data_IF_907313337049
#
_entry.id   IF_907313337049
#
_cell.length_a   1.000
_cell.length_b   1.000
_cell.length_c   1.000
_cell.angle_alpha   90.00
_cell.angle_beta   90.00
_cell.angle_gamma   90.00
#
_symmetry.space_group_name_H-M   'P 1'
#
loop_
_entity.id
_entity.type
_entity.pdbx_description
1 polymer ?
#
# COMPACT_ATOMS: atom_id res chain seq x y z
N UNK A 1 29.16 1.83 1.32
CA UNK A 1 27.83 2.37 1.86
C UNK A 1 27.41 1.57 3.20
N UNK A 2 27.01 1.84 4.30
CA UNK A 2 26.96 1.62 5.90
C UNK A 2 25.19 0.60 5.29
N UNK A 3 24.91 -0.27 6.78
CA UNK A 3 23.99 -0.90 6.28
C UNK A 3 23.03 -0.40 6.30
N UNK A 4 23.11 0.61 7.65
CA UNK A 4 21.80 1.73 7.55
C UNK A 4 21.38 2.66 6.37
N UNK A 5 22.41 2.88 5.65
CA UNK A 5 22.48 3.63 3.90
C UNK A 5 21.71 2.50 2.96
N UNK A 6 21.72 1.32 3.36
CA UNK A 6 21.57 0.25 2.39
C UNK A 6 19.75 0.14 2.53
N UNK A 7 19.58 -0.29 3.79
CA UNK A 7 18.05 -0.23 4.25
C UNK A 7 17.29 1.05 4.09
N UNK A 8 18.13 2.09 4.03
CA UNK A 8 16.83 3.57 3.89
C UNK A 8 16.68 3.84 2.05
N UNK A 9 17.82 3.61 1.28
CA UNK A 9 17.81 2.91 -0.27
C UNK A 9 17.05 1.97 -0.54
N UNK A 10 17.11 0.92 -0.24
CA UNK A 10 15.83 -0.14 -0.10
C UNK A 10 14.55 0.17 -0.08
N UNK A 11 14.15 1.01 1.33
CA UNK A 11 12.72 1.48 1.75
C UNK A 11 12.25 2.37 0.72
N UNK A 12 13.15 3.12 0.17
CA UNK A 12 12.36 4.50 -0.66
C UNK A 12 12.37 3.35 -2.37
N UNK A 13 13.38 2.98 -2.66
CA UNK A 13 13.07 2.27 -3.68
C UNK A 13 11.72 1.17 -3.81
N UNK A 14 11.66 0.25 -2.80
CA UNK A 14 10.56 -0.64 -2.45
C UNK A 14 9.06 0.46 -3.00
N UNK A 15 8.96 1.27 -1.89
CA UNK A 15 8.12 2.25 -1.72
C UNK A 15 7.49 2.92 -3.35
N UNK A 16 8.74 2.96 -4.45
CA UNK A 16 8.51 3.13 -5.36
C UNK A 16 8.15 2.34 -6.17
N UNK A 17 8.84 0.94 -6.47
CA UNK A 17 8.22 0.13 -6.50
C UNK A 17 6.57 -0.71 -6.69
N UNK A 18 6.04 -0.20 -5.19
CA UNK A 18 4.63 -0.12 -4.93
C UNK A 18 4.08 0.68 -5.51
N UNK A 19 4.25 2.10 -5.08
CA UNK A 19 3.40 3.35 -5.64
C UNK A 19 3.49 4.06 -7.69
N UNK A 20 4.75 3.41 -8.11
CA UNK A 20 5.24 3.75 -9.18
C UNK A 20 5.51 5.52 -9.15
N UNK A 21 4.86 5.99 -8.33
CA UNK A 21 5.35 7.65 -8.64
C UNK A 21 4.34 8.05 -7.36
N UNK A 22 5.31 8.57 -6.52
CA UNK A 22 4.86 8.77 -5.64
C UNK A 22 5.12 10.15 -4.34
N UNK A 23 4.67 11.49 -4.07
CA UNK A 23 4.77 12.43 -3.25
C UNK A 23 5.74 11.79 -1.93
N UNK A 24 6.29 12.93 -1.56
CA UNK A 24 7.26 12.76 -0.43
C UNK A 24 6.33 12.48 1.12
N UNK A 25 5.30 13.11 1.58
CA UNK A 25 4.25 12.39 1.97
C UNK A 25 3.55 10.97 2.18
N UNK A 26 3.49 10.64 0.60
CA UNK A 26 3.27 9.09 0.44
C UNK A 26 4.39 8.26 0.75
N UNK A 27 5.82 8.62 0.50
CA UNK A 27 6.70 8.15 0.90
C UNK A 27 7.35 8.03 2.45
N UNK A 28 7.05 9.03 3.01
CA UNK A 28 7.32 8.77 4.47
C UNK A 28 6.26 7.99 5.27
N UNK A 29 4.90 7.96 4.49
CA UNK A 29 3.62 7.52 5.06
C UNK A 29 4.05 5.93 5.27
N UNK A 30 5.14 5.33 3.80
CA UNK A 30 5.30 3.83 3.41
C UNK A 30 5.91 3.84 3.82
N UNK A 31 7.61 4.23 4.28
CA UNK A 31 9.09 4.24 4.63
C UNK A 31 9.08 4.51 6.06
N UNK A 32 8.33 5.36 6.29
CA UNK A 32 8.37 5.61 8.01
C UNK A 32 9.45 6.18 8.60
N UNK A 33 10.03 6.98 7.43
CA UNK A 33 11.48 8.03 7.46
C UNK A 33 10.86 9.53 7.94
N UNK A 34 11.03 10.59 8.62
CA UNK A 34 10.40 11.54 9.34
C UNK A 34 11.37 12.38 7.74
N UNK A 35 10.49 13.64 7.03
CA UNK A 35 10.70 14.44 6.15
C UNK A 35 12.20 14.44 5.96
N UNK A 36 13.26 15.16 6.57
CA UNK A 36 14.38 15.21 7.07
C UNK A 36 15.28 13.56 6.10
N UNK A 37 15.33 12.77 6.84
CA UNK A 37 16.03 11.77 6.78
C UNK A 37 15.23 10.99 5.70
N UNK A 38 14.50 11.54 5.01
CA UNK A 38 13.32 11.06 3.55
C UNK A 38 14.15 12.32 2.67
N UNK A 39 14.22 13.21 2.65
CA UNK A 39 14.98 14.32 1.73
C UNK A 39 16.00 13.56 1.38
N UNK A 40 16.91 13.81 2.47
CA UNK A 40 18.40 13.25 2.60
C UNK A 40 18.68 11.77 1.74
N UNK A 41 17.50 10.77 1.88
CA UNK A 41 17.37 9.44 0.88
C UNK A 41 17.38 9.70 -0.61
N UNK A 42 16.56 10.74 -0.29
CA UNK A 42 16.06 10.81 -1.84
C UNK A 42 16.95 11.45 -2.78
N UNK A 43 17.69 12.53 -2.67
CA UNK A 43 19.00 13.50 -2.92
C UNK A 43 19.85 12.32 -3.02
N UNK A 44 20.26 11.42 -2.24
CA UNK A 44 21.55 10.66 -2.31
C UNK A 44 20.83 9.62 -3.79
N UNK A 45 20.05 9.22 -3.64
CA UNK A 45 19.24 8.23 -4.85
C UNK A 45 18.46 9.22 -6.01
N UNK A 46 18.68 10.41 -6.15
CA UNK A 46 18.46 11.23 -7.42
C UNK A 46 20.10 11.39 -7.47
N UNK A 47 21.14 11.90 -6.81
CA UNK A 47 22.34 11.70 -7.24
C UNK A 47 23.33 10.53 -8.07
N UNK A 48 22.67 9.35 -7.73
CA UNK A 48 23.14 8.68 -7.95
C UNK A 48 22.51 8.02 -9.42
N UNK A 49 21.13 8.78 -9.66
CA UNK A 49 20.66 8.23 -10.98
C UNK A 49 19.38 6.86 -10.56
N UNK A 50 19.38 6.59 -9.45
CA UNK A 50 18.37 5.89 -9.37
C UNK A 50 16.67 6.41 -9.16
N UNK A 51 16.61 7.37 -9.06
CA UNK A 51 15.24 8.04 -8.95
C UNK A 51 15.21 9.23 -9.35
N UNK A 52 14.06 9.74 -10.16
CA UNK A 52 14.25 10.87 -10.65
C UNK A 52 13.23 11.95 -10.17
N UNK A 53 12.89 13.32 -10.02
CA UNK A 53 11.97 13.95 -9.06
C UNK A 53 10.94 14.50 -10.78
N UNK A 54 9.51 14.44 -10.69
CA UNK A 54 8.57 15.06 -11.92
C UNK A 54 8.32 16.07 -11.34
N UNK A 55 8.21 17.45 -11.98
CA UNK A 55 7.75 18.38 -11.72
C UNK A 55 7.20 18.79 -13.05
N UNK A 56 6.06 19.70 -12.22
CA UNK A 56 5.36 20.80 -13.38
C UNK A 56 4.07 19.51 -14.18
N UNK A 57 3.50 18.75 -13.94
CA UNK A 57 2.64 18.07 -14.63
C UNK A 57 1.19 17.97 -13.12
N UNK A 58 0.42 17.07 -13.16
CA UNK A 58 -1.41 17.34 -12.87
C UNK A 58 -0.93 16.67 -11.09
N UNK A 59 0.43 15.82 -11.51
CA UNK A 59 1.19 14.95 -9.74
C UNK A 59 2.32 15.24 -10.11
N UNK A 60 3.39 15.66 -9.05
CA UNK A 60 4.22 16.23 -9.16
C UNK A 60 5.14 14.80 -7.47
N UNK A 61 6.03 14.38 -8.05
CA UNK A 61 7.00 13.50 -7.37
C UNK A 61 8.04 12.45 -7.66
N UNK A 62 8.68 11.44 -6.64
CA UNK A 62 9.85 10.73 -7.10
C UNK A 62 8.72 9.59 -8.24
N UNK A 63 10.37 9.02 -9.19
CA UNK A 63 9.74 7.94 -10.07
C UNK A 63 10.91 7.13 -9.79
N UNK A 64 11.39 5.48 -9.88
CA UNK A 64 12.14 4.60 -10.27
C UNK A 64 12.64 4.71 -11.19
N UNK A 65 13.88 4.83 -11.46
CA UNK A 65 14.53 5.12 -12.83
C UNK A 65 14.50 3.34 -13.30
N UNK A 66 15.27 3.01 -14.65
CA UNK A 66 15.63 1.86 -14.83
C UNK A 66 17.02 1.84 -14.01
N UNK A 67 17.88 2.04 -13.54
CA UNK A 67 18.93 1.47 -12.66
C UNK A 67 18.67 1.72 -11.43
N UNK A 68 17.66 2.69 -10.83
CA UNK A 68 17.06 2.54 -9.72
C UNK A 68 16.39 0.97 -9.43
N UNK A 69 15.74 0.52 -10.20
CA UNK A 69 15.11 -0.53 -10.44
C UNK A 69 16.52 -1.66 -10.52
N UNK A 70 17.71 -1.88 -11.22
CA UNK A 70 18.55 -2.84 -11.31
C UNK A 70 19.22 -2.76 -9.25
N UNK A 71 19.47 -1.40 -8.88
CA UNK A 71 19.42 -1.14 -7.57
C UNK A 71 18.93 -1.55 -6.70
N UNK A 72 17.47 -1.83 -6.74
CA UNK A 72 16.42 -2.24 -5.84
C UNK A 72 16.70 -3.97 -6.06
N UNK A 73 16.70 -4.59 -6.92
CA UNK A 73 17.20 -6.15 -6.89
C UNK A 73 18.26 -6.37 -6.63
N UNK A 74 19.30 -5.64 -6.57
CA UNK A 74 20.37 -5.81 -5.40
C UNK A 74 20.56 -5.64 -4.09
N UNK A 75 20.32 -4.53 -4.08
CA UNK A 75 19.88 -4.18 -2.31
C UNK A 75 18.77 -5.78 -1.79
N UNK A 76 16.97 -5.82 -2.73
CA UNK A 76 16.37 -6.59 -1.66
C UNK A 76 17.27 -8.46 -2.16
N UNK A 77 18.39 -8.58 -2.68
CA UNK A 77 18.84 -9.71 -2.77
C UNK A 77 20.18 -10.05 -1.36
N UNK A 78 20.34 -8.66 -0.82
CA UNK A 78 21.47 -8.45 -0.09
C UNK A 78 20.74 -8.34 1.55
N UNK A 79 19.28 -8.11 1.46
CA UNK A 79 18.34 -7.58 2.80
C UNK A 79 17.46 -8.56 2.66
N UNK A 80 18.01 -9.77 2.57
CA UNK A 80 16.40 -10.53 2.60
C UNK A 80 15.92 -10.79 3.67
N UNK A 81 14.45 -11.32 4.37
CA UNK A 81 14.10 -11.72 5.55
C UNK A 81 15.02 -12.86 6.25
N UNK A 82 14.34 -12.87 6.91
CA UNK A 82 15.11 -13.37 8.29
C UNK A 82 13.93 -14.83 8.25
N UNK A 83 14.20 -16.04 9.36
CA UNK A 83 12.87 -16.99 9.21
C UNK A 83 11.76 -16.69 9.93
N UNK A 84 11.99 -15.82 11.31
CA UNK A 84 10.91 -15.13 11.26
C UNK A 84 9.72 -13.96 10.63
N UNK A 85 10.31 -13.09 9.96
CA UNK A 85 9.65 -12.34 8.99
C UNK A 85 9.62 -13.13 7.65
N UNK A 86 9.95 -14.01 7.20
CA UNK A 86 9.42 -15.16 6.17
C UNK A 86 8.31 -15.73 6.71
N UNK A 87 8.25 -16.54 7.92
CA UNK A 87 7.26 -16.89 7.96
C UNK A 87 5.70 -16.35 8.58
N UNK A 88 6.41 -14.82 9.14
CA UNK A 88 4.80 -13.98 9.09
C UNK A 88 4.41 -13.43 7.90
N UNK A 89 4.89 -13.44 7.18
CA UNK A 89 4.82 -13.14 5.66
C UNK A 89 4.11 -13.88 4.87
N UNK A 90 4.90 -15.31 4.61
CA UNK A 90 3.83 -16.58 4.56
C UNK A 90 2.35 -16.48 5.12
N UNK A 91 2.15 -16.46 6.18
CA UNK A 91 1.28 -16.42 7.67
C UNK A 91 -0.18 -15.23 6.81
N UNK A 92 0.71 -14.17 6.99
CA UNK A 92 -0.22 -13.09 6.44
C UNK A 92 -0.76 -13.19 4.91
N UNK A 93 0.23 -14.05 4.06
CA UNK A 93 -0.42 -14.14 2.26
C UNK A 93 -1.28 -14.91 2.47
N UNK A 94 -1.41 -16.08 3.19
CA UNK A 94 -2.41 -17.03 3.38
C UNK A 94 -3.71 -16.38 3.94
N UNK A 95 -4.11 -15.43 5.03
CA UNK A 95 -5.25 -15.04 5.18
C UNK A 95 -5.72 -13.97 4.53
N UNK A 96 -4.59 -13.22 3.58
CA UNK A 96 -4.71 -11.99 2.49
C UNK A 96 -6.15 -12.44 1.33
N UNK A 97 -5.57 -13.67 1.01
CA UNK A 97 -6.25 -13.63 -0.22
C UNK A 97 -8.15 -14.00 0.34
N UNK A 98 -8.39 -14.65 0.97
CA UNK A 98 -10.07 -15.14 1.37
C UNK A 98 -10.51 -13.38 2.19
N UNK A 99 -9.44 -12.87 2.94
CA UNK A 99 -10.07 -11.21 2.70
C UNK A 99 -9.41 -10.52 1.47
N UNK A 100 -9.13 -10.47 0.49
CA UNK A 100 -8.93 -9.83 -0.40
C UNK A 100 -10.26 -10.00 -1.09
N UNK A 101 -11.24 -11.74 -1.14
CA UNK A 101 -11.64 -11.90 -1.92
C UNK A 101 -12.98 -11.30 -1.30
N UNK A 102 -13.29 -10.92 -0.47
CA UNK A 102 -14.41 -10.10 0.26
C UNK A 102 -14.78 -8.82 0.05
N UNK A 103 -13.08 -8.78 0.06
CA UNK A 103 -12.99 -6.76 -0.19
C UNK A 103 -13.41 -6.53 -1.97
N UNK A 104 -13.19 -7.03 -2.64
CA UNK A 104 -13.84 -7.73 -4.37
C UNK A 104 -15.14 -7.51 -4.29
N UNK A 105 -15.89 -8.01 -3.76
CA UNK A 105 -17.18 -7.90 -3.66
C UNK A 105 -17.75 -6.43 -2.92
N UNK A 106 -17.23 -6.39 -1.60
CA UNK A 106 -17.83 -5.08 -1.03
C UNK A 106 -17.32 -3.27 -2.35
N UNK A 107 -16.18 -3.84 -2.94
CA UNK A 107 -16.36 -2.35 -4.04
C UNK A 107 -16.86 -2.36 -5.14
N UNK A 108 -17.30 -4.01 -4.99
CA UNK A 108 -18.38 -4.23 -6.68
C UNK A 108 -19.82 -4.05 -6.37
N UNK A 109 -20.10 -3.92 -5.18
CA UNK A 109 -21.16 -3.36 -3.81
C UNK A 109 -21.25 -2.37 -4.21
N UNK A 110 -20.01 -1.47 -3.70
CA UNK A 110 -19.73 0.17 -3.50
C UNK A 110 -20.19 0.56 -5.18
N UNK A 111 -19.95 0.13 -6.25
CA UNK A 111 -19.79 0.80 -7.12
C UNK A 111 -20.98 0.55 -8.09
N UNK A 112 -21.52 -0.83 -7.89
CA UNK A 112 -22.92 -1.18 -8.74
C UNK A 112 -23.87 -1.94 -8.31
N UNK A 113 -25.06 -1.20 -8.04
CA UNK A 113 -26.31 -1.77 -6.76
C UNK A 113 -26.76 -3.59 -7.38
N UNK A 114 -27.30 -3.84 -6.67
CA UNK A 114 -28.11 -5.72 -7.03
C UNK A 114 -29.03 -5.23 -8.23
N UNK A 115 -30.33 -4.30 -9.16
CA UNK A 115 -30.76 -3.74 -9.78
C UNK A 115 -29.56 -3.52 -11.12
N UNK A 116 -28.22 -3.76 -11.27
CA UNK A 116 -26.93 -3.76 -12.40
C UNK A 116 -27.09 -2.07 -12.32
N UNK A 117 -27.40 -1.03 -11.84
CA UNK A 117 -27.00 0.27 -12.17
C UNK A 117 -26.36 0.55 -11.64
N UNK A 118 -25.40 1.62 -11.26
CA UNK A 118 -24.25 2.67 -10.65
C UNK A 118 -24.84 3.12 -9.90
N UNK A 119 -24.30 2.72 -8.88
CA UNK A 119 -24.35 3.29 -7.09
C UNK A 119 -24.64 5.61 -7.30
N UNK A 120 -25.29 5.55 -6.96
CA UNK A 120 -25.21 6.86 -7.08
C UNK A 120 -25.12 8.11 -5.73
N UNK A 121 -24.90 6.97 -4.98
CA UNK A 121 -25.39 6.71 -3.42
C UNK A 121 -25.88 8.15 -3.22
N UNK A 122 -27.27 8.50 -3.48
CA UNK A 122 -28.39 9.23 -2.83
C UNK A 122 -28.60 7.92 -1.53
N UNK A 123 -28.53 6.60 -1.28
CA UNK A 123 -29.55 5.98 -0.49
C UNK A 123 -29.13 5.78 0.49
N UNK A 124 -28.74 6.26 1.52
CA UNK A 124 -28.03 6.49 3.13
C UNK A 124 -27.93 5.01 3.61
N UNK A 125 -29.24 4.20 3.84
CA UNK A 125 -28.95 2.78 4.15
C UNK A 125 -28.90 2.13 3.48
N UNK A 126 -28.27 1.94 1.67
CA UNK A 126 -28.02 1.30 0.87
C UNK A 126 -26.14 1.13 1.45
N UNK A 127 -25.56 2.42 1.64
CA UNK A 127 -24.07 3.13 1.40
C UNK A 127 -23.90 2.50 3.06
N UNK A 128 -24.66 2.64 3.96
CA UNK A 128 -24.43 1.97 5.35
C UNK A 128 -24.14 0.71 5.52
N UNK A 129 -24.70 0.00 4.69
CA UNK A 129 -24.78 -1.36 4.76
C UNK A 129 -23.53 -1.96 4.01
N UNK A 130 -22.89 -1.12 2.75
CA UNK A 130 -21.61 -1.88 2.36
C UNK A 130 -20.66 -1.66 3.34
N UNK A 131 -20.94 -0.05 3.91
CA UNK A 131 -19.62 0.38 5.00
C UNK A 131 -19.51 -0.64 5.61
N UNK A 132 -20.98 -1.40 6.28
CA UNK A 132 -20.87 -1.52 7.35
C UNK A 132 -20.32 -3.00 7.07
N UNK A 133 -19.88 -3.88 5.76
CA UNK A 133 -19.35 -4.72 5.45
C UNK A 133 -17.87 -4.53 5.59
N UNK A 134 -17.61 -3.11 5.04
CA UNK A 134 -16.08 -2.94 4.94
C UNK A 134 -15.59 -2.52 6.16
N UNK A 135 -16.14 -2.76 7.70
CA UNK A 135 -15.83 -2.25 9.00
C UNK A 135 -15.13 -3.97 9.37
N UNK A 136 -16.35 -4.89 8.95
CA UNK A 136 -15.81 -6.47 9.05
C UNK A 136 -14.77 -6.75 8.25
N UNK A 137 -14.19 -6.47 6.96
CA UNK A 137 -13.07 -6.65 6.13
C UNK A 137 -11.88 -5.89 6.94
N UNK A 138 -11.90 -4.55 7.21
CA UNK A 138 -11.39 -3.79 7.97
C UNK A 138 -10.74 -4.75 9.40
N UNK A 139 -11.39 -5.40 10.43
CA UNK A 139 -11.28 -5.80 11.58
C UNK A 139 -10.58 -7.00 11.11
N UNK A 140 -10.78 -7.75 10.11
CA UNK A 140 -10.04 -8.87 9.76
C UNK A 140 -8.79 -8.16 9.44
N UNK A 141 -8.45 -7.32 8.28
CA UNK A 141 -7.25 -6.82 7.70
C UNK A 141 -6.59 -6.41 8.94
N UNK A 142 -7.19 -5.59 9.69
CA UNK A 142 -6.28 -4.86 10.51
C UNK A 142 -5.63 -6.11 11.85
N UNK A 143 -6.22 -7.20 12.22
CA UNK A 143 -5.60 -7.72 13.16
C UNK A 143 -4.42 -8.53 12.56
N UNK A 144 -4.56 -9.37 11.40
CA UNK A 144 -3.44 -9.80 10.20
C UNK A 144 -2.00 -8.88 10.28
N UNK A 145 -2.45 -7.30 10.23
CA UNK A 145 -1.22 -6.24 9.71
C UNK A 145 -0.83 -6.29 11.02
N UNK A 146 -1.50 -6.21 12.49
CA UNK A 146 -0.78 -6.26 13.59
C UNK A 146 -0.16 -7.29 14.23
N UNK A 147 -0.15 -8.60 13.41
CA UNK A 147 0.71 -9.87 13.58
C UNK A 147 1.76 -9.96 12.60
N UNK A 148 1.80 -9.47 11.52
CA UNK A 148 2.82 -9.03 10.46
C UNK A 148 3.58 -8.36 10.99
N UNK A 149 2.97 -7.28 11.32
CA UNK A 149 3.77 -5.90 11.93
C UNK A 149 4.48 -5.79 12.70
N UNK A 150 4.44 -6.89 13.51
CA UNK A 150 5.36 -7.33 14.69
C UNK A 150 6.84 -7.93 14.75
N UNK A 151 6.44 -8.07 13.32
CA UNK A 151 8.11 -8.79 12.87
C UNK A 151 8.77 -8.18 11.59
N UNK A 152 7.63 -7.49 10.97
CA UNK A 152 8.14 -6.69 9.39
C UNK A 152 7.07 -5.35 9.69
N UNK A 153 7.60 -4.32 9.95
CA UNK A 153 7.07 -3.20 10.78
C UNK A 153 6.52 -1.99 9.60
N UNK A 154 6.92 -2.43 8.44
CA UNK A 154 6.80 -1.93 7.52
C UNK A 154 5.02 -2.28 6.62
N UNK A 155 5.00 -3.20 6.81
CA UNK A 155 3.31 -4.14 6.87
C UNK A 155 2.70 -3.39 7.44
N UNK A 156 3.04 -3.76 8.74
CA UNK A 156 2.19 -3.23 9.96
C UNK A 156 1.98 -1.32 9.99
N UNK A 157 2.58 -0.61 8.55
CA UNK A 157 2.32 1.16 9.05
C UNK A 157 0.68 1.02 7.82
N UNK A 158 0.25 0.53 6.95
CA UNK A 158 -1.08 -0.05 6.73
C UNK A 158 -1.89 -0.11 7.44
N UNK A 159 -1.55 -0.08 8.22
CA UNK A 159 -2.87 -0.49 9.33
C UNK A 159 -3.69 0.97 9.54
N UNK A 160 -2.84 1.88 9.93
CA UNK A 160 -3.13 3.26 10.30
C UNK A 160 -3.68 4.05 9.35
N UNK A 161 -2.94 3.66 8.06
CA UNK A 161 -3.51 4.28 6.81
C UNK A 161 -5.00 3.64 6.09
N UNK A 162 -5.21 2.69 6.37
CA UNK A 162 -6.67 2.27 6.12
C UNK A 162 -7.45 2.42 7.17
N UNK A 163 -6.96 2.56 8.57
CA UNK A 163 -7.96 3.00 9.69
C UNK A 163 -8.26 4.83 9.66
N UNK A 164 -7.45 5.29 9.00
CA UNK A 164 -7.35 7.05 8.53
C UNK A 164 -8.48 7.03 7.29
N UNK A 165 -8.57 6.09 6.37
CA UNK A 165 -9.37 5.85 5.11
C UNK A 165 -10.68 6.31 5.77
N UNK A 166 -10.76 4.50 6.28
CA UNK A 166 -12.08 4.21 6.71
C UNK A 166 -12.82 5.58 7.85
N UNK A 167 -12.02 6.30 8.72
CA UNK A 167 -12.30 7.07 9.12
C UNK A 167 -12.90 8.31 8.70
N UNK A 168 -12.41 8.80 7.81
CA UNK A 168 -13.19 9.61 6.26
C UNK A 168 -14.51 8.88 5.49
N UNK A 169 -14.37 7.84 5.16
CA UNK A 169 -15.63 7.02 4.65
C UNK A 169 -16.89 6.84 5.90
N UNK A 170 -17.05 6.73 7.05
CA UNK A 170 -17.55 7.06 8.51
C UNK A 170 -18.07 8.54 8.72
N UNK A 171 -17.05 9.47 8.13
CA UNK A 171 -17.47 11.11 8.18
C UNK A 171 -18.04 11.78 6.72
N UNK A 172 -18.28 10.30 5.89
CA UNK A 172 -19.67 11.31 4.82
C UNK A 172 -18.71 11.21 3.97
N UNK A 173 -17.34 10.82 3.30
CA UNK A 173 -16.37 11.15 2.63
C UNK A 173 -16.45 9.96 1.40
N UNK A 174 -17.35 10.10 0.43
CA UNK A 174 -17.56 8.67 -0.51
C UNK A 174 -16.10 8.65 -1.21
N UNK A 175 -15.70 9.60 -1.54
CA UNK A 175 -14.31 9.50 -2.51
C UNK A 175 -13.38 8.51 -1.53
N UNK A 176 -13.43 8.97 -0.52
CA UNK A 176 -12.48 7.90 0.65
C UNK A 176 -12.35 6.57 0.49
N UNK A 177 -13.77 6.18 0.15
CA UNK A 177 -13.80 4.53 -0.10
C UNK A 177 -13.07 4.18 -1.20
N UNK A 178 -13.59 4.73 -2.73
CA UNK A 178 -12.50 3.98 -3.40
C UNK A 178 -12.36 5.10 -4.61
N UNK A 179 -12.41 6.13 -4.80
CA UNK A 179 -11.62 7.14 -5.85
C UNK A 179 -10.72 7.09 -5.93
N UNK A 180 -9.95 7.08 -7.21
CA UNK A 180 -8.15 6.80 -7.44
C UNK A 180 -7.71 7.56 -7.15
N UNK A 181 -6.18 7.42 -6.89
CA UNK A 181 -5.20 8.87 -6.71
C UNK A 181 -6.13 9.82 -5.56
N UNK A 182 -6.68 9.49 -5.00
CA UNK A 182 -7.10 10.16 -3.50
C UNK A 182 -6.85 10.11 -2.16
N UNK A 183 -6.19 8.81 -1.99
CA UNK A 183 -5.39 7.59 -1.10
C UNK A 183 -6.66 7.20 -0.09
N UNK A 184 -7.31 6.79 -0.98
CA UNK A 184 -8.81 6.09 -0.55
C UNK A 184 -8.72 5.05 -0.37
N UNK A 185 -9.33 4.10 0.78
CA UNK A 185 -9.66 2.63 1.18
C UNK A 185 -8.84 2.02 0.02
N UNK A 186 -9.39 1.74 -1.07
CA UNK A 186 -8.95 1.30 -2.08
C UNK A 186 -7.86 1.22 -2.65
N UNK A 187 -7.22 2.40 -2.74
CA UNK A 187 -6.17 2.81 -3.53
C UNK A 187 -4.80 2.42 -2.12
N UNK A 188 -4.81 2.34 -0.91
CA UNK A 188 -3.93 1.79 -0.04
C UNK A 188 -4.00 0.76 -0.06
N UNK A 189 -5.63 -0.21 -0.28
CA UNK A 189 -5.91 -1.87 -0.81
C UNK A 189 -4.91 -2.12 -1.53
N UNK A 190 -5.00 -1.42 -2.71
CA UNK A 190 -4.04 -2.29 -3.83
C UNK A 190 -2.85 -2.12 -3.41
N UNK A 191 -2.27 -0.51 -2.96
CA UNK A 191 -0.61 -0.75 -2.06
C UNK A 191 -0.36 -1.58 -1.82
N UNK A 192 -0.98 -2.32 -0.59
CA UNK A 192 -1.13 -3.21 0.38
C UNK A 192 -0.80 -4.56 -0.36
N UNK A 193 -1.40 -4.98 -1.00
CA UNK A 193 -1.58 -6.45 -2.05
C UNK A 193 0.12 -6.18 -2.98
N UNK A 194 0.17 -4.75 -3.46
CA UNK A 194 1.43 -4.70 -4.29
C UNK A 194 2.71 -5.32 -3.78
N UNK A 195 2.93 -4.57 -2.14
CA UNK A 195 4.01 -4.79 -1.43
C UNK A 195 4.14 -6.27 -0.62
N UNK A 196 2.80 -6.79 -0.84
CA UNK A 196 2.71 -8.12 -0.23
C UNK A 196 3.42 -9.31 -1.47
N UNK A 197 2.98 -8.76 -2.51
CA UNK A 197 3.63 -9.73 -3.56
C UNK A 197 5.01 -9.43 -4.00
N UNK A 198 5.63 -8.15 -3.72
CA UNK A 198 6.99 -8.09 -3.75
C UNK A 198 7.60 -8.19 -2.80
N UNK A 199 6.83 -8.50 -1.52
CA UNK A 199 7.75 -8.82 -0.47
C UNK A 199 7.95 -10.48 0.04
N UNK A 200 6.87 -11.78 -0.25
CA UNK A 200 6.55 -12.75 -0.26
C UNK A 200 7.34 -13.73 -1.90
N UNK A 201 7.55 -12.87 -2.73
CA UNK A 201 8.08 -13.57 -3.68
C UNK A 201 7.23 -14.10 -4.44
N UNK A 202 5.84 -14.29 -4.33
CA UNK A 202 4.72 -14.73 -5.47
C UNK A 202 4.25 -14.33 -6.34
N UNK A 203 4.41 -14.96 -7.50
CA UNK A 203 3.31 -13.76 -8.81
C UNK A 203 2.13 -13.87 -8.11
N UNK A 204 1.47 -13.20 -9.02
CA UNK A 204 -0.13 -12.72 -8.75
C UNK A 204 -0.78 -14.01 -9.51
N UNK A 205 -1.92 -14.81 -8.69
CA UNK A 205 -2.86 -15.93 -8.94
C UNK A 205 -4.10 -15.46 -9.42
N UNK A 206 -4.50 -16.41 -9.42
CA UNK A 206 -6.15 -16.58 -10.51
C UNK A 206 -7.14 -16.05 -8.78
N UNK A 207 -6.36 -15.42 -7.44
CA UNK A 207 -7.42 -14.65 -6.88
C UNK A 207 -6.66 -13.29 -6.47
N UNK A 208 -6.02 -13.14 -7.11
CA UNK A 208 -5.59 -11.47 -7.65
C UNK A 208 -5.89 -10.72 -8.52
N UNK A 209 -6.95 -11.17 -9.49
CA UNK A 209 -7.74 -10.15 -10.95
C UNK A 209 -8.96 -10.07 -9.85
#
# INVERSE_FOLDING_TARGET
>A
MTTETSTAHFDVLHALKVKGLATDDALAALTGHDADALAVTIEQLADAGFVMRREGGRISGTMITPAGKAEYERLSSELTLSESERAAVDTFHERFGPINGDFKKVCASWQIRPDETPNDHADADYDASVVAELDRIHHRIAQALDEVGAELPRLGRYRGRLSAALAKVHGGDTAAFARPMYDSYHDIWMELHQDLLLTSGHQRGAGDE
#
